data_IF_362617554117
#
_entry.id   IF_362617554117
#
_cell.length_a   1.000
_cell.length_b   1.000
_cell.length_c   1.000
_cell.angle_alpha   90.00
_cell.angle_beta   90.00
_cell.angle_gamma   90.00
#
_symmetry.space_group_name_H-M   'P 1'
#
loop_
_entity.id
_entity.type
_entity.pdbx_description
1 polymer ?
#
# COMPACT_ATOMS: atom_id res chain seq x y z
N UNK A 1 -7.66 8.22 11.93
CA UNK A 1 -8.04 7.30 12.77
C UNK A 1 -6.84 6.43 13.38
N UNK A 2 -6.26 7.18 14.45
CA UNK A 2 -5.37 6.90 15.53
C UNK A 2 -5.55 5.37 16.18
N UNK A 3 -4.93 4.38 16.28
CA UNK A 3 -4.94 3.52 17.45
C UNK A 3 -3.61 3.81 18.30
N UNK A 4 -4.43 4.31 19.24
CA UNK A 4 -3.32 4.43 20.57
C UNK A 4 -3.58 3.11 21.62
N UNK A 5 -2.64 2.32 21.93
CA UNK A 5 -2.95 1.30 22.62
C UNK A 5 -1.69 1.66 23.90
N UNK A 6 -3.16 2.02 24.81
CA UNK A 6 -2.63 2.28 26.40
C UNK A 6 -2.28 0.81 27.04
N UNK A 7 -1.34 1.28 27.83
CA UNK A 7 -0.70 -0.06 28.66
C UNK A 7 -1.76 -1.07 28.94
N UNK A 8 -2.87 -0.45 29.30
CA UNK A 8 -4.20 -1.78 29.98
C UNK A 8 -4.22 -2.28 28.36
N UNK A 9 -4.24 -2.20 27.04
CA UNK A 9 -4.62 -3.30 25.93
C UNK A 9 -5.83 -2.40 25.36
N UNK A 10 -6.45 -0.86 26.03
CA UNK A 10 -7.67 -0.41 25.92
C UNK A 10 -7.06 0.86 24.50
N UNK A 11 -7.49 0.79 23.35
CA UNK A 11 -7.18 1.13 22.35
C UNK A 11 -8.26 2.95 22.38
N UNK A 12 -7.26 3.71 22.24
CA UNK A 12 -7.58 4.93 22.53
C UNK A 12 -8.02 5.42 20.92
N UNK A 13 -8.91 6.38 20.64
CA UNK A 13 -8.49 6.71 19.23
C UNK A 13 -8.80 8.67 19.42
N UNK A 14 -7.38 8.96 18.64
CA UNK A 14 -7.17 10.03 18.18
C UNK A 14 -6.64 10.71 17.12
N UNK A 15 -6.72 11.71 17.02
CA UNK A 15 -6.56 12.58 15.29
C UNK A 15 -5.35 13.51 15.61
N UNK A 16 -4.37 13.40 15.27
CA UNK A 16 -3.19 13.81 14.65
C UNK A 16 -3.17 15.10 13.73
N UNK A 17 -2.76 16.15 13.68
CA UNK A 17 -2.62 17.07 12.69
C UNK A 17 -0.86 17.07 11.66
N UNK A 18 -1.22 17.38 10.56
CA UNK A 18 -0.14 17.55 9.70
C UNK A 18 0.71 16.72 9.40
N UNK A 19 0.02 15.16 9.13
CA UNK A 19 1.20 14.39 8.18
C UNK A 19 0.45 14.70 6.79
N UNK A 20 0.47 14.69 6.00
CA UNK A 20 0.16 15.06 4.29
C UNK A 20 -0.68 13.82 3.39
N UNK A 21 0.06 12.18 4.21
CA UNK A 21 -0.58 11.30 3.58
C UNK A 21 -1.59 11.13 4.90
N UNK A 22 -2.61 10.30 3.79
CA UNK A 22 -3.57 9.56 4.33
C UNK A 22 -3.66 8.24 5.28
N UNK A 23 -2.81 8.74 5.83
CA UNK A 23 -2.38 7.32 6.88
C UNK A 23 -3.14 6.65 7.55
N UNK A 24 -4.28 5.88 7.34
CA UNK A 24 -5.95 6.26 8.36
C UNK A 24 -5.53 5.68 9.38
N UNK A 25 -4.36 5.14 10.11
CA UNK A 25 -4.22 4.61 11.25
C UNK A 25 -2.30 4.84 11.69
N UNK A 26 -2.32 5.61 12.39
CA UNK A 26 -0.92 5.77 13.47
C UNK A 26 -1.19 4.87 14.67
N UNK A 27 0.35 3.97 14.89
CA UNK A 27 0.06 3.08 16.34
C UNK A 27 1.17 4.25 16.89
N UNK A 28 0.69 4.62 17.80
CA UNK A 28 1.45 5.06 18.86
C UNK A 28 1.28 4.07 20.11
N UNK A 29 2.65 3.68 20.20
CA UNK A 29 2.89 3.20 21.43
C UNK A 29 2.68 3.88 22.28
N UNK A 30 2.85 3.71 24.11
CA UNK A 30 3.06 4.77 25.07
C UNK A 30 4.25 4.64 26.29
N UNK A 31 4.92 3.60 25.81
CA UNK A 31 5.87 3.31 26.30
C UNK A 31 6.54 1.36 26.16
N UNK A 32 7.47 1.18 26.41
CA UNK A 32 8.11 -0.33 25.93
C UNK A 32 7.42 -1.02 25.41
N UNK A 33 7.46 -1.41 24.02
CA UNK A 33 6.09 -2.35 23.40
C UNK A 33 5.54 -3.46 23.96
N UNK A 34 4.63 -2.64 25.13
CA UNK A 34 3.84 -3.66 25.74
C UNK A 34 3.81 -5.30 25.61
N UNK A 35 3.79 -6.12 26.29
CA UNK A 35 3.65 -7.66 25.84
C UNK A 35 3.22 -7.71 24.23
N UNK A 36 4.53 -8.46 23.74
CA UNK A 36 3.99 -8.59 22.47
C UNK A 36 3.24 -9.39 22.06
N UNK A 37 2.55 -10.03 23.15
CA UNK A 37 1.31 -11.04 22.43
C UNK A 37 0.16 -10.70 22.38
N UNK A 38 0.46 -9.29 23.14
CA UNK A 38 -1.19 -8.60 23.25
C UNK A 38 -1.37 -7.49 21.66
N UNK A 39 0.04 -6.85 21.49
CA UNK A 39 0.57 -6.13 20.34
C UNK A 39 0.19 -7.17 18.74
N UNK A 40 0.78 -8.36 18.85
CA UNK A 40 0.27 -9.63 17.59
C UNK A 40 -1.45 -9.51 17.14
N UNK A 41 -1.88 -9.64 19.11
CA UNK A 41 -2.92 -9.67 18.54
C UNK A 41 -3.87 -8.92 18.05
N UNK A 42 -3.87 -7.76 18.60
CA UNK A 42 -4.01 -6.14 17.90
C UNK A 42 -3.86 -6.06 16.70
N UNK A 43 -2.41 -6.39 16.06
CA UNK A 43 -2.32 -6.12 14.92
C UNK A 43 -3.01 -7.30 13.88
N UNK A 44 -3.07 -8.59 13.71
CA UNK A 44 -3.89 -9.46 14.03
C UNK A 44 -5.70 -8.99 13.25
N UNK A 45 -6.10 -8.10 14.16
CA UNK A 45 -7.35 -8.11 13.88
C UNK A 45 -7.65 -6.38 12.77
N UNK A 46 -6.50 -6.09 12.42
CA UNK A 46 -6.49 -4.71 11.79
C UNK A 46 -7.21 -5.30 10.34
N UNK A 47 -7.56 -4.98 9.74
CA UNK A 47 -7.98 -4.82 8.41
C UNK A 47 -7.10 -5.08 7.50
N UNK A 48 -7.11 -5.70 6.42
CA UNK A 48 -6.17 -5.89 5.61
C UNK A 48 -5.76 -4.57 4.87
N UNK A 49 -4.61 -4.83 4.13
CA UNK A 49 -3.72 -3.71 3.75
C UNK A 49 -4.22 -2.42 3.77
N UNK A 50 -4.08 -2.08 4.81
CA UNK A 50 -3.87 -0.59 5.75
C UNK A 50 -2.56 -0.56 6.35
N UNK A 51 -2.30 0.69 6.04
CA UNK A 51 -0.55 1.35 6.43
C UNK A 51 -1.04 1.48 7.47
N UNK A 52 0.08 1.08 8.32
CA UNK A 52 0.45 1.77 9.86
C UNK A 52 1.72 1.82 9.90
N UNK A 53 1.87 3.44 10.63
CA UNK A 53 2.77 4.41 10.61
C UNK A 53 2.93 4.18 12.74
N UNK A 54 4.32 4.19 12.72
CA UNK A 54 4.45 4.03 14.32
C UNK A 54 4.87 5.78 14.48
N UNK A 55 4.27 5.89 15.79
CA UNK A 55 4.49 7.72 16.13
C UNK A 55 5.42 7.95 17.04
N UNK A 56 6.17 6.90 17.59
CA UNK A 56 7.19 7.05 18.47
C UNK A 56 8.64 6.40 18.35
N UNK A 57 8.84 7.24 18.87
CA UNK A 57 11.10 6.11 18.48
C UNK A 57 11.28 5.64 19.36
N UNK A 58 11.25 4.01 18.46
CA UNK A 58 11.42 2.93 19.23
C UNK A 58 12.91 3.04 19.71
N UNK A 59 13.18 2.16 20.61
CA UNK A 59 14.33 1.46 20.87
C UNK A 59 14.83 0.40 19.97
N UNK A 60 16.27 -0.57 19.70
CA UNK A 60 15.99 -1.07 19.36
C UNK A 60 15.62 -2.06 19.54
N UNK A 61 15.52 -3.07 20.83
CA UNK A 61 14.92 -3.79 21.11
C UNK A 61 13.72 -4.09 20.75
N UNK A 62 12.87 -2.55 20.88
CA UNK A 62 11.16 -3.06 20.62
C UNK A 62 11.02 -2.45 18.59
N UNK A 63 11.75 -2.08 18.36
CA UNK A 63 11.91 -2.21 16.72
C UNK A 63 12.16 -4.10 16.24
N UNK A 64 12.87 -4.65 16.78
CA UNK A 64 13.21 -5.86 16.77
C UNK A 64 12.27 -7.06 16.62
N UNK A 65 11.63 -6.62 18.28
CA UNK A 65 10.27 -7.43 18.87
C UNK A 65 9.48 -6.97 17.72
N UNK A 66 8.69 -5.48 16.86
CA UNK A 66 7.64 -5.01 16.61
C UNK A 66 7.91 -6.06 15.15
N UNK A 67 8.90 -6.15 14.50
CA UNK A 67 9.36 -6.71 13.09
C UNK A 67 8.89 -8.11 13.13
N UNK A 68 9.21 -9.20 14.57
CA UNK A 68 9.17 -10.38 14.01
C UNK A 68 7.49 -10.89 14.51
N UNK A 69 6.76 -9.64 15.07
CA UNK A 69 5.12 -9.66 15.40
C UNK A 69 4.79 -8.95 13.85
N UNK A 70 4.36 -8.24 13.18
CA UNK A 70 4.10 -8.00 12.62
C UNK A 70 3.78 -8.73 11.17
N UNK A 71 2.47 -8.45 11.07
CA UNK A 71 1.94 -9.07 10.30
C UNK A 71 1.59 -8.79 8.73
N UNK A 72 1.77 -10.09 7.72
CA UNK A 72 1.98 -9.88 6.68
C UNK A 72 0.53 -9.59 5.39
N UNK A 73 -0.16 -8.99 5.95
CA UNK A 73 -1.10 -8.51 5.54
C UNK A 73 -1.65 -6.87 5.76
N UNK A 74 -0.74 -6.38 6.60
CA UNK A 74 -0.69 -4.94 6.73
C UNK A 74 0.73 -4.67 6.12
N UNK A 75 0.68 -3.19 5.68
CA UNK A 75 1.77 -1.84 5.37
C UNK A 75 2.14 -1.25 6.53
N UNK A 76 3.30 -1.57 6.90
CA UNK A 76 4.07 -1.09 7.66
C UNK A 76 4.93 0.08 7.40
N UNK A 77 4.53 1.13 7.20
CA UNK A 77 5.05 2.59 7.21
C UNK A 77 6.29 2.89 8.25
N UNK A 78 7.29 3.58 7.12
CA UNK A 78 8.58 4.06 7.59
C UNK A 78 8.36 5.42 7.19
N UNK A 79 8.96 6.18 8.64
CA UNK A 79 8.93 7.78 7.76
C UNK A 79 10.58 8.33 8.48
N UNK A 80 10.89 9.38 7.33
CA UNK A 80 12.18 10.03 7.39
C UNK A 80 12.73 10.60 8.77
N UNK A 81 11.45 10.54 9.86
CA UNK A 81 12.15 11.14 11.24
C UNK A 81 12.63 10.11 11.62
N UNK A 82 12.30 9.12 11.60
CA UNK A 82 12.77 7.12 12.35
C UNK A 82 13.97 7.31 12.50
N UNK A 83 15.12 7.23 13.43
CA UNK A 83 16.36 6.84 13.36
C UNK A 83 16.81 5.53 12.61
N UNK A 84 17.93 5.34 11.99
CA UNK A 84 18.56 4.49 11.17
C UNK A 84 18.22 2.92 11.58
N UNK A 85 19.01 3.06 12.49
CA UNK A 85 19.60 2.28 13.46
C UNK A 85 18.22 1.19 13.72
N UNK A 86 17.19 1.43 14.59
CA UNK A 86 16.01 1.05 14.83
C UNK A 86 14.99 0.38 13.59
N UNK A 87 14.85 1.28 12.75
CA UNK A 87 14.68 0.71 11.43
C UNK A 87 15.23 -0.56 11.08
N UNK A 88 16.39 -0.21 10.19
CA UNK A 88 17.20 -1.28 9.84
C UNK A 88 17.09 -2.66 10.65
N UNK A 89 17.12 -2.35 12.16
CA UNK A 89 17.00 -4.08 13.18
C UNK A 89 15.47 -3.79 12.93
N UNK A 90 14.29 -3.52 12.91
CA UNK A 90 13.14 -3.25 12.51
C UNK A 90 13.29 -4.45 11.16
N UNK A 91 13.25 -4.19 9.94
CA UNK A 91 13.41 -4.62 8.60
C UNK A 91 13.82 -5.94 8.89
N UNK A 92 15.08 -5.87 9.24
CA UNK A 92 16.10 -7.28 8.92
C UNK A 92 15.27 -8.61 9.90
N UNK A 93 14.16 -8.12 10.83
CA UNK A 93 13.51 -9.21 11.35
C UNK A 93 12.36 -8.98 11.11
N UNK A 94 11.21 -9.11 9.60
CA UNK A 94 10.26 -9.21 9.24
C UNK A 94 10.04 -10.45 8.67
N UNK A 95 8.98 -10.91 9.38
CA UNK A 95 8.72 -12.28 8.74
C UNK A 95 8.39 -12.13 7.00
N UNK A 96 8.49 -13.27 6.46
CA UNK A 96 8.46 -13.25 5.11
C UNK A 96 7.04 -12.90 4.23
N UNK A 97 7.11 -12.11 3.60
CA UNK A 97 5.61 -11.73 2.84
C UNK A 97 4.85 -10.66 3.49
N UNK A 98 6.14 -9.88 4.60
CA UNK A 98 5.29 -8.18 4.99
C UNK A 98 5.58 -7.18 4.28
N UNK A 99 4.65 -6.58 4.03
CA UNK A 99 4.64 -5.27 3.05
C UNK A 99 5.36 -4.04 3.65
N UNK A 100 5.87 -3.47 3.21
CA UNK A 100 6.80 -2.12 3.63
C UNK A 100 6.56 -0.95 2.85
N UNK A 101 6.05 0.13 3.11
CA UNK A 101 5.37 1.21 2.85
C UNK A 101 6.82 2.19 3.23
N UNK A 102 7.42 2.90 1.94
CA UNK A 102 8.48 3.57 2.49
C UNK A 102 7.85 5.26 2.22
N UNK A 103 8.22 6.42 3.02
CA UNK A 103 7.58 7.53 2.85
C UNK A 103 8.82 8.62 1.71
N UNK A 104 8.85 9.28 0.76
CA UNK A 104 9.85 9.62 -0.29
C UNK A 104 11.18 10.44 0.36
N UNK A 105 10.49 11.20 1.79
CA UNK A 105 11.83 12.09 2.44
C UNK A 105 12.72 11.00 2.75
N UNK A 106 12.17 9.76 2.82
CA UNK A 106 13.72 9.26 3.29
C UNK A 106 15.36 9.34 2.36
N UNK A 107 16.29 9.49 3.38
CA UNK A 107 17.85 9.69 2.34
C UNK A 107 17.94 8.66 1.81
N UNK A 108 18.25 8.73 0.74
CA UNK A 108 19.06 8.05 -0.11
C UNK A 108 19.65 6.51 0.59
N UNK A 109 20.91 6.84 1.05
CA UNK A 109 21.47 5.95 1.81
C UNK A 109 20.67 5.02 2.46
N UNK A 110 19.77 5.28 3.57
CA UNK A 110 18.90 4.66 4.27
C UNK A 110 17.82 3.88 3.40
N UNK A 111 17.19 4.45 2.52
CA UNK A 111 16.46 3.44 1.33
C UNK A 111 17.17 2.68 0.58
N UNK A 112 18.16 2.70 0.24
CA UNK A 112 19.44 1.73 -0.11
C UNK A 112 19.75 0.39 0.91
N UNK A 113 19.85 0.65 2.03
CA UNK A 113 20.12 0.15 3.40
C UNK A 113 18.59 -1.25 3.33
N UNK A 114 17.52 -0.25 3.58
CA UNK A 114 16.70 -1.07 3.81
C UNK A 114 16.20 -1.83 2.72
N UNK A 115 16.49 -1.75 1.25
CA UNK A 115 16.01 -2.78 0.06
C UNK A 115 17.04 -3.56 -0.04
N UNK A 116 18.43 -3.54 1.03
CA UNK A 116 19.37 -4.71 0.62
C UNK A 116 18.83 -5.63 2.35
N UNK A 117 18.53 -4.36 3.29
CA UNK A 117 18.25 -6.25 4.40
C UNK A 117 16.88 -6.11 4.64
N UNK A 118 16.05 -5.98 3.71
CA UNK A 118 14.77 -6.56 3.39
C UNK A 118 14.55 -7.84 3.07
N UNK A 119 13.72 -8.60 4.26
CA UNK A 119 13.83 -10.64 3.64
C UNK A 119 13.36 -10.58 2.56
N UNK A 120 13.82 -11.74 1.56
CA UNK A 120 12.71 -12.27 0.79
C UNK A 120 11.41 -12.61 0.90
N UNK A 121 10.76 -12.53 -0.38
CA UNK A 121 9.03 -12.60 -0.28
C UNK A 121 8.71 -11.32 0.13
N UNK A 122 9.42 -10.53 0.95
CA UNK A 122 8.84 -9.26 1.73
C UNK A 122 8.41 -8.22 0.40
N UNK A 123 7.01 -7.35 0.60
CA UNK A 123 6.65 -6.18 -0.46
C UNK A 123 7.38 -5.22 -0.19
N UNK A 124 8.08 -4.33 -1.00
CA UNK A 124 8.49 -2.86 -0.96
C UNK A 124 7.78 -2.22 -2.09
N UNK A 125 7.01 -0.87 -1.07
CA UNK A 125 6.17 -0.08 -1.83
C UNK A 125 6.87 1.08 -1.33
N UNK A 126 6.90 2.30 -2.69
CA UNK A 126 7.01 4.15 -2.17
C UNK A 126 5.49 4.47 -2.32
N UNK A 127 5.24 5.25 -1.26
CA UNK A 127 4.21 6.18 -1.24
C UNK A 127 4.21 7.33 -2.21
N UNK A 128 5.41 7.57 -2.58
CA UNK A 128 5.52 9.04 -3.92
C UNK A 128 4.59 8.16 -5.40
N UNK A 129 3.85 9.40 -6.04
CA UNK A 129 3.33 9.10 -7.53
C UNK A 129 4.61 9.36 -8.55
N UNK A 130 5.94 10.21 -8.03
CA UNK A 130 7.12 10.41 -9.01
C UNK A 130 8.05 9.78 -8.46
N UNK A 131 8.91 9.44 -9.65
CA UNK A 131 10.31 9.28 -9.35
C UNK A 131 11.06 9.92 -8.62
N UNK A 132 11.92 9.34 -7.59
CA UNK A 132 12.81 9.98 -6.48
C UNK A 132 14.20 8.95 -6.58
N UNK A 133 15.79 9.74 -6.18
CA UNK A 133 16.59 9.17 -6.34
C UNK A 133 16.78 8.08 -5.07
N UNK A 134 15.92 7.95 -4.13
CA UNK A 134 15.81 7.26 -3.25
C UNK A 134 15.09 5.62 -3.48
N UNK A 135 14.19 6.35 -4.26
CA UNK A 135 13.25 5.16 -4.93
C UNK A 135 14.65 4.23 -5.90
N UNK A 136 14.96 4.87 -6.98
CA UNK A 136 16.29 4.22 -8.00
C UNK A 136 17.24 3.37 -6.52
N UNK A 137 17.90 4.48 -5.37
CA UNK A 137 18.72 3.43 -4.95
C UNK A 137 18.28 2.49 -4.31
N UNK A 138 17.11 2.07 -3.62
CA UNK A 138 16.06 1.02 -3.31
C UNK A 138 15.94 0.26 -4.53
N UNK A 139 15.93 0.67 -5.92
CA UNK A 139 15.58 -0.52 -6.79
C UNK A 139 16.67 -1.52 -7.25
N UNK A 140 17.93 -0.52 -7.12
CA UNK A 140 19.08 -0.91 -7.59
C UNK A 140 19.40 -2.14 -6.42
N UNK A 141 19.30 -1.78 -5.01
CA UNK A 141 19.93 -2.39 -4.16
C UNK A 141 18.93 -3.58 -3.88
N UNK A 142 18.01 -3.72 -3.83
CA UNK A 142 16.59 -4.64 -3.73
C UNK A 142 17.12 -6.28 -3.53
N UNK A 143 16.76 -6.32 -2.63
CA UNK A 143 17.34 -8.38 -2.00
C UNK A 143 16.67 -9.37 -3.23
N UNK A 144 17.16 -10.34 -3.80
CA UNK A 144 16.57 -11.13 -4.51
C UNK A 144 15.20 -12.23 -3.82
N UNK A 145 14.54 -12.16 -4.87
CA UNK A 145 12.97 -12.53 -3.97
C UNK A 145 12.30 -11.73 -3.35
N UNK A 146 12.70 -10.39 -3.30
CA UNK A 146 11.67 -9.42 -2.96
C UNK A 146 10.58 -8.80 -4.25
N UNK A 147 9.66 -8.25 -3.45
CA UNK A 147 8.67 -7.60 -4.31
C UNK A 147 8.53 -6.24 -4.67
N UNK A 148 8.88 -5.48 -5.44
CA UNK A 148 8.67 -3.86 -5.92
C UNK A 148 6.94 -3.67 -6.29
N UNK A 149 6.70 -3.31 -5.26
CA UNK A 149 5.58 -2.09 -5.86
C UNK A 149 5.07 -0.95 -6.71
N UNK A 150 5.81 -1.06 -8.37
CA UNK A 150 5.63 -0.10 -8.68
C UNK A 150 4.48 0.91 -8.59
N UNK A 151 4.33 2.13 -8.38
CA UNK A 151 3.25 3.72 -8.42
C UNK A 151 3.20 4.29 -9.33
N UNK A 152 4.66 4.63 -10.21
CA UNK A 152 4.51 5.59 -11.06
C UNK A 152 3.17 5.67 -12.21
N UNK A 153 3.21 6.99 -12.54
CA UNK A 153 2.52 6.87 -14.12
C UNK A 153 2.58 6.67 -15.47
N UNK A 154 3.89 7.37 -14.93
CA UNK A 154 5.32 7.60 -15.80
C UNK A 154 5.73 7.08 -16.66
N UNK A 155 5.90 6.39 -18.09
CA UNK A 155 5.97 5.73 -18.86
C UNK A 155 7.76 5.64 -18.54
N UNK A 156 8.37 6.73 -18.90
CA UNK A 156 9.57 6.90 -18.79
C UNK A 156 10.63 6.65 -17.39
N UNK A 157 9.89 6.86 -16.22
CA UNK A 157 10.41 6.48 -15.43
C UNK A 157 9.86 4.83 -14.82
N UNK A 158 9.32 4.49 -14.87
CA UNK A 158 8.66 3.08 -14.88
C UNK A 158 9.70 2.29 -15.51
N UNK A 159 10.21 2.46 -16.79
CA UNK A 159 11.58 2.04 -17.37
C UNK A 159 12.34 2.09 -16.52
N UNK A 160 12.94 3.24 -16.11
CA UNK A 160 13.79 3.30 -15.61
C UNK A 160 14.41 2.81 -14.14
N UNK A 161 13.01 2.59 -13.73
CA UNK A 161 13.21 1.38 -12.03
C UNK A 161 13.15 0.22 -12.97
N UNK A 162 12.73 -0.24 -13.65
CA UNK A 162 12.32 -1.76 -13.83
C UNK A 162 13.72 -2.13 -14.71
N UNK A 163 14.75 -1.02 -15.29
CA UNK A 163 16.03 -1.35 -15.23
C UNK A 163 16.53 -1.50 -14.25
N UNK A 164 16.44 -1.03 -13.49
CA UNK A 164 17.28 -0.46 -12.11
C UNK A 164 17.14 -2.04 -11.15
N UNK A 165 15.83 -2.51 -11.13
CA UNK A 165 15.61 -3.34 -10.58
C UNK A 165 16.28 -4.55 -10.56
N UNK A 166 16.72 -5.63 -9.38
CA UNK A 166 17.59 -6.91 -9.59
C UNK A 166 16.97 -7.81 -10.47
N UNK A 167 17.19 -8.76 -11.24
CA UNK A 167 16.65 -9.60 -11.93
C UNK A 167 15.53 -10.82 -11.24
N UNK A 168 16.21 -10.71 -10.40
CA UNK A 168 15.69 -11.69 -9.34
C UNK A 168 14.77 -10.80 -8.52
N UNK A 169 14.13 -9.72 -8.15
CA UNK A 169 12.89 -9.31 -7.60
C UNK A 169 11.46 -9.87 -8.23
N UNK A 170 10.42 -9.55 -7.50
CA UNK A 170 9.38 -9.37 -8.91
C UNK A 170 8.79 -8.28 -8.32
N UNK A 171 8.59 -7.42 -10.19
CA UNK A 171 8.04 -6.64 -10.41
C UNK A 171 6.85 -6.49 -9.51
N UNK A 172 5.54 -5.58 -8.97
CA UNK A 172 4.29 -5.51 -8.82
C UNK A 172 3.97 -4.11 -9.60
N UNK A 173 3.13 -4.27 -9.82
CA UNK A 173 2.21 -2.78 -10.26
C UNK A 173 1.30 -2.25 -9.68
N UNK A 174 0.79 -0.98 -9.19
CA UNK A 174 0.14 -0.67 -8.31
C UNK A 174 -1.71 -0.34 -9.50
N UNK A 175 -2.66 -0.71 -8.88
CA UNK A 175 -4.21 -0.94 -9.53
C UNK A 175 -4.11 0.15 -10.31
N UNK A 176 -3.63 1.28 -9.74
CA UNK A 176 -3.86 2.63 -10.67
C UNK A 176 -3.15 2.77 -11.82
N UNK A 177 -1.82 2.09 -11.86
CA UNK A 177 -1.18 2.01 -12.97
C UNK A 177 -1.43 1.72 -14.31
N UNK A 178 -1.53 2.87 -15.40
CA UNK A 178 -2.07 2.45 -16.58
C UNK A 178 -1.33 1.27 -17.15
N UNK A 179 -1.93 0.53 -18.44
CA UNK A 179 -1.72 -0.99 -18.42
C UNK A 179 -0.02 -0.88 -19.84
N UNK A 180 -0.47 0.35 -20.46
CA UNK A 180 0.89 1.07 -21.02
C UNK A 180 2.03 1.13 -20.41
N UNK A 181 2.23 1.49 -19.31
CA UNK A 181 3.03 1.73 -18.65
C UNK A 181 3.60 0.38 -17.60
N UNK A 182 2.29 -0.24 -17.62
CA UNK A 182 2.82 -1.71 -17.01
C UNK A 182 3.54 -2.36 -18.19
N UNK A 183 3.39 -2.77 -19.35
CA UNK A 183 4.17 -3.18 -20.14
C UNK A 183 5.35 -2.96 -20.54
N UNK A 184 5.47 -1.34 -20.91
CA UNK A 184 6.94 -0.77 -20.91
C UNK A 184 7.91 -1.05 -19.72
N UNK A 185 7.41 -1.29 -18.36
CA UNK A 185 7.74 -1.74 -17.46
C UNK A 185 8.57 -2.94 -17.72
N UNK A 186 7.52 -3.95 -17.68
CA UNK A 186 7.44 -5.30 -18.12
C UNK A 186 8.87 -5.56 -19.35
N UNK A 187 9.01 -4.85 -20.34
CA UNK A 187 9.76 -4.90 -21.35
C UNK A 187 11.33 -4.91 -21.22
N UNK A 188 11.43 -4.12 -20.47
CA UNK A 188 12.38 -3.53 -19.51
C UNK A 188 12.62 -4.63 -17.97
N UNK A 189 11.93 -4.96 -17.23
CA UNK A 189 12.31 -5.83 -16.03
C UNK A 189 12.57 -7.37 -16.90
N UNK A 190 13.40 -7.71 -16.83
CA UNK A 190 14.60 -9.10 -17.75
C UNK A 190 13.59 -10.19 -16.00
N UNK A 191 12.64 -10.38 -15.64
CA UNK A 191 12.14 -11.43 -14.95
C UNK A 191 11.50 -12.40 -15.46
N UNK A 192 11.37 -13.67 -14.36
CA UNK A 192 10.16 -14.41 -14.37
C UNK A 192 9.31 -14.29 -14.31
N UNK A 193 7.59 -14.60 -15.06
CA UNK A 193 6.51 -14.01 -14.66
C UNK A 193 6.42 -14.42 -13.74
N UNK A 194 6.32 -13.68 -12.58
CA UNK A 194 5.56 -14.36 -11.53
C UNK A 194 3.80 -13.82 -11.13
N UNK A 195 2.44 -14.57 -11.94
CA UNK A 195 1.36 -13.75 -11.58
C UNK A 195 1.20 -12.83 -10.09
N UNK A 196 0.85 -11.85 -10.06
CA UNK A 196 0.31 -11.71 -9.06
C UNK A 196 -0.54 -11.64 -8.39
N UNK A 197 -0.82 -11.87 -7.24
CA UNK A 197 -2.12 -12.16 -6.07
C UNK A 197 -2.86 -10.90 -5.57
N UNK A 198 -3.20 -10.60 -6.84
CA UNK A 198 -4.79 -9.56 -6.44
C UNK A 198 -5.56 -10.03 -6.35
N UNK A 199 -6.34 -10.23 -5.29
CA UNK A 199 -7.49 -10.94 -5.33
C UNK A 199 -8.79 -9.29 -5.83
N UNK A 200 -9.02 -9.60 -7.13
CA UNK A 200 -10.00 -9.08 -7.83
C UNK A 200 -11.11 -9.00 -6.83
N UNK A 201 -11.32 -7.46 -6.05
CA UNK A 201 -12.78 -7.38 -5.46
C UNK A 201 -13.92 -7.48 -6.44
N UNK A 202 -14.40 -8.30 -6.79
CA UNK A 202 -15.43 -8.31 -7.51
C UNK A 202 -16.28 -7.02 -7.76
N UNK A 203 -16.17 -6.27 -8.55
CA UNK A 203 -17.20 -5.38 -8.00
C UNK A 203 -18.70 -5.88 -9.27
N UNK A 204 -19.56 -5.96 -8.50
CA UNK A 204 -20.61 -6.36 -9.47
C UNK A 204 -21.30 -5.32 -10.15
N UNK A 205 -21.80 -5.56 -11.86
CA UNK A 205 -22.45 -4.71 -12.49
C UNK A 205 -21.20 -4.06 -13.79
N UNK A 206 -21.43 -3.61 -14.86
CA UNK A 206 -22.81 -4.81 -15.75
C UNK A 206 -22.23 -4.10 -17.10
N UNK A 207 -21.92 -5.10 -18.48
CA UNK A 207 -22.38 -5.38 -19.80
C UNK A 207 -20.82 -4.46 -20.65
N UNK A 208 -21.09 -4.75 -22.25
CA UNK A 208 -20.52 -6.39 -22.25
C UNK A 208 -19.42 -6.12 -22.88
N UNK A 209 -18.85 -6.80 -22.87
CA UNK A 209 -17.31 -7.58 -23.52
C UNK A 209 -17.37 -8.17 -25.05
N UNK A 210 -17.27 -7.18 -26.14
CA UNK A 210 -16.92 -7.84 -27.39
C UNK A 210 -15.46 -8.67 -27.48
N UNK A 211 -15.54 -10.10 -27.88
CA UNK A 211 -14.45 -10.19 -28.47
C UNK A 211 -12.98 -10.57 -28.07
N UNK A 212 -12.13 -11.02 -28.22
CA UNK A 212 -11.63 -12.95 -28.86
C UNK A 212 -10.11 -12.98 -28.30
N UNK A 213 -10.07 -14.43 -27.27
CA UNK A 213 -9.11 -14.88 -27.12
C UNK A 213 -9.11 -16.43 -26.44
N UNK A 214 -9.31 -17.17 -27.89
CA UNK A 214 -9.57 -18.42 -27.31
C UNK A 214 -8.58 -19.47 -26.62
N UNK A 215 -9.12 -20.01 -26.12
CA UNK A 215 -7.98 -21.40 -25.66
C UNK A 215 -9.47 -22.81 -25.49
N UNK A 216 -9.33 -23.38 -25.87
CA UNK A 216 -10.61 -24.94 -25.91
C UNK A 216 -9.23 -25.50 -24.76
N UNK A 217 -9.89 -26.57 -24.19
CA UNK A 217 -10.30 -28.06 -24.20
C UNK A 217 -10.94 -28.20 -22.55
N UNK A 218 -12.08 -28.88 -22.72
CA UNK A 218 -12.21 -30.03 -21.95
C UNK A 218 -13.17 -30.26 -20.88
N UNK A 219 -14.34 -29.95 -20.54
CA UNK A 219 -15.03 -30.54 -19.80
C UNK A 219 -15.17 -31.52 -18.40
N UNK A 220 -16.41 -31.09 -17.68
CA UNK A 220 -17.63 -31.73 -17.58
C UNK A 220 -17.95 -31.06 -16.18
N UNK A 221 -19.21 -30.89 -16.20
CA UNK A 221 -20.61 -30.60 -15.40
C UNK A 221 -21.51 -29.72 -15.29
N UNK A 222 -22.73 -30.42 -15.23
CA UNK A 222 -23.90 -29.87 -15.81
C UNK A 222 -24.77 -29.19 -14.33
N UNK A 223 -24.96 -27.66 -14.65
CA UNK A 223 -25.94 -27.84 -13.62
C UNK A 223 -26.71 -26.23 -14.42
N UNK A 224 -27.90 -26.45 -14.39
CA UNK A 224 -29.09 -25.83 -15.11
C UNK A 224 -29.83 -24.55 -14.12
N UNK A 225 -29.89 -23.10 -15.16
CA UNK A 225 -30.40 -22.07 -14.01
C UNK A 225 -32.02 -22.15 -13.66
N UNK A 226 -31.85 -21.66 -13.02
CA UNK A 226 -33.51 -21.04 -12.09
C UNK A 226 -33.32 -19.98 -12.80
N UNK A 227 -34.80 -19.83 -12.60
CA UNK A 227 -35.35 -18.63 -13.85
C UNK A 227 -36.15 -17.88 -12.64
N UNK A 228 -36.47 -16.34 -12.73
CA UNK A 228 -37.67 -15.83 -12.27
C UNK A 228 -36.66 -15.21 -10.98
N UNK A 229 -37.00 -13.30 -10.99
CA UNK A 229 -38.05 -12.80 -11.19
C UNK A 229 -37.53 -11.04 -12.00
N UNK A 230 -38.27 -10.30 -12.67
CA UNK A 230 -38.41 -9.27 -13.06
C UNK A 230 -38.43 -7.98 -11.84
N UNK A 231 -37.94 -6.88 -11.70
CA UNK A 231 -38.53 -6.13 -10.48
C UNK A 231 -38.69 -4.80 -11.47
N UNK A 232 -39.60 -3.99 -11.82
CA UNK A 232 -39.51 -2.99 -12.06
C UNK A 232 -38.68 -1.57 -11.03
N UNK A 233 -37.97 -0.47 -12.16
CA UNK A 233 -38.22 0.95 -11.62
C UNK A 233 -39.08 1.82 -11.08
N UNK A 234 -39.14 2.53 -10.11
CA UNK A 234 -40.00 3.27 -9.32
C UNK A 234 -39.40 4.64 -9.79
N UNK A 235 -39.78 5.42 -10.43
CA UNK A 235 -39.39 6.60 -10.72
C UNK A 235 -40.07 7.58 -9.97
N UNK A 236 -38.91 8.62 -9.24
CA UNK A 236 -39.89 9.85 -8.57
C UNK A 236 -38.63 11.40 -9.25
N UNK A 237 -38.68 12.10 -9.99
CA UNK A 237 -39.06 13.43 -10.05
C UNK A 237 -38.65 13.96 -8.96
N UNK A 238 -37.22 14.88 -9.21
CA UNK A 238 -37.88 16.58 -9.86
C UNK A 238 -38.37 17.47 -8.75
N UNK A 239 -37.15 17.80 -8.30
CA UNK A 239 -37.58 19.50 -7.73
C UNK A 239 -36.56 20.44 -7.93
N UNK A 240 -36.81 21.34 -9.13
CA UNK A 240 -36.23 22.28 -9.66
C UNK A 240 -36.95 23.48 -8.77
N UNK A 241 -36.12 24.87 -8.15
CA UNK A 241 -36.56 25.89 -7.82
C UNK A 241 -35.26 26.79 -7.25
N UNK A 242 -34.15 27.80 -7.33
CA UNK A 242 -34.23 29.30 -7.81
C UNK A 242 -33.90 29.75 -6.11
N UNK A 243 -33.56 31.02 -6.26
CA UNK A 243 -33.31 32.03 -6.83
C UNK A 243 -32.13 32.70 -6.10
N UNK A 244 -31.36 33.51 -6.67
CA UNK A 244 -30.52 34.54 -6.91
C UNK A 244 -30.55 35.31 -5.52
N UNK A 245 -29.16 36.29 -5.18
CA UNK A 245 -29.23 37.37 -5.06
C UNK A 245 -28.63 37.75 -3.45
N UNK A 246 -27.02 38.13 -4.03
CA UNK A 246 -26.64 39.64 -3.12
C UNK A 246 -24.79 39.87 -3.66
N UNK A 247 -25.18 40.47 -4.13
CA UNK A 247 -23.84 42.16 -4.37
C UNK A 247 -23.51 42.53 -3.53
N UNK A 248 -22.04 42.66 -3.34
CA UNK A 248 -21.84 43.89 -2.92
C UNK A 248 -21.64 43.68 -1.46
N UNK A 249 -20.45 44.53 -0.37
CA UNK A 249 -19.26 45.57 -0.62
C UNK A 249 -18.41 45.48 0.26
N UNK A 250 -17.28 46.70 -0.09
CA UNK A 250 -16.68 46.94 0.57
C UNK A 250 -15.78 46.46 1.55
N UNK A 251 -14.29 47.09 1.98
CA UNK A 251 -13.55 48.01 1.89
C UNK A 251 -12.54 47.62 2.47
N UNK A 252 -11.29 48.36 2.54
CA UNK A 252 -9.90 49.12 3.45
C UNK A 252 -9.94 48.58 4.69
N UNK A 253 -8.83 47.83 5.14
CA UNK A 253 -8.29 48.43 6.28
C UNK A 253 -7.05 47.79 6.30
N UNK A 254 -5.58 48.77 6.56
CA UNK A 254 -4.29 48.82 6.71
C UNK A 254 -3.25 47.91 5.38
#
# INVERSE_FOLDING_TARGET
MQIQIDIDGTPCLQTLPDCALDITRVLQFQSPLGNPRILQQILNRLPPQKPIGISQELSEEDAIALGKIFPNHLFLVICSWMRKEPVLSMVRNLRPGCNLLVIDSIPCDVAKEIAEVLPPKCTLQFTVDKYSKSVLAAASALNPGTAFILTTLDKQEARIIAEKLNRNCILQFHPQVPEDVKEEARLHHRCKRVAPRYLQVKGENTGPISSIGIFKHSESSSFKPYVSKKIKPQSSKSEKENLEGLENSSSMQM
#
